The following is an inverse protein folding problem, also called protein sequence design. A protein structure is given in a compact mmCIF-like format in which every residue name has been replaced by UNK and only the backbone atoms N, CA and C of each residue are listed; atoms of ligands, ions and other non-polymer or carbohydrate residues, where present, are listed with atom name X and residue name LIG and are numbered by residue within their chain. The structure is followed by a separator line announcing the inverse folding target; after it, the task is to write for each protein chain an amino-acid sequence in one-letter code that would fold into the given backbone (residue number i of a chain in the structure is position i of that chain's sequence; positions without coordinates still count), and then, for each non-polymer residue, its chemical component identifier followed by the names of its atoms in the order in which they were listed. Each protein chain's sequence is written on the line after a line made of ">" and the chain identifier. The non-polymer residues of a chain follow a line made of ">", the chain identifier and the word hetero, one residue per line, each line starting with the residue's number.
data_IF_087289350150
#
_entry.id   IF_087289350150
#
_cell.length_a   1.000
_cell.length_b   1.000
_cell.length_c   1.000
_cell.angle_alpha   90.00
_cell.angle_beta   90.00
_cell.angle_gamma   90.00
#
_symmetry.space_group_name_H-M   'P 1'
#
loop_
_entity.id
_entity.type
_entity.pdbx_description
1 polymer ?
#
# COMPACT_ATOMS: atom_id res chain seq x y z
N UNK A 1 19.81 21.10 -5.03
CA UNK A 1 18.77 19.63 -3.97
C UNK A 1 19.78 18.96 -3.82
N UNK A 2 19.66 18.37 -2.54
CA UNK A 2 20.68 17.09 -2.73
C UNK A 2 20.95 16.05 -2.97
N UNK A 3 22.39 16.31 -3.87
CA UNK A 3 22.43 15.25 -4.83
C UNK A 3 22.80 13.59 -4.05
N UNK A 4 21.64 13.09 -3.39
CA UNK A 4 21.63 11.53 -2.71
C UNK A 4 21.12 10.69 -3.59
N UNK A 5 22.03 9.72 -4.00
CA UNK A 5 21.09 8.18 -4.07
C UNK A 5 21.25 7.32 -3.44
N UNK A 6 19.96 6.82 -3.12
CA UNK A 6 18.97 6.13 -2.64
C UNK A 6 19.07 4.61 -2.92
N UNK A 7 19.32 3.65 -2.70
CA UNK A 7 18.81 2.03 -2.99
C UNK A 7 17.32 1.90 -3.03
N UNK A 8 16.71 1.66 -4.02
CA UNK A 8 15.13 1.56 -3.83
C UNK A 8 14.96 -0.04 -4.11
N UNK A 9 14.24 -0.89 -3.05
CA UNK A 9 13.50 -2.26 -2.94
C UNK A 9 12.89 -1.86 -3.39
N UNK A 10 12.26 -3.11 -4.19
CA UNK A 10 10.75 -2.95 -4.76
C UNK A 10 10.03 -4.83 -4.37
N UNK A 11 9.07 -4.77 -3.88
CA UNK A 11 8.36 -5.68 -3.39
C UNK A 11 7.17 -5.87 -4.48
N UNK A 12 7.58 -6.62 -5.25
CA UNK A 12 6.80 -6.96 -6.96
C UNK A 12 5.98 -7.89 -6.00
N UNK A 13 5.96 -8.23 -5.30
CA UNK A 13 5.13 -9.57 -4.60
C UNK A 13 3.51 -9.04 -3.78
N UNK A 14 4.15 -7.97 -3.56
CA UNK A 14 3.37 -7.17 -2.40
C UNK A 14 3.56 -7.97 -0.76
N UNK A 15 4.69 -9.04 -0.22
CA UNK A 15 4.56 -9.42 0.39
C UNK A 15 4.77 -8.72 2.05
N UNK A 16 5.70 -7.61 1.85
CA UNK A 16 4.91 -6.59 2.73
C UNK A 16 4.10 -5.77 3.18
N UNK A 17 3.02 -5.54 2.08
CA UNK A 17 2.08 -5.09 2.69
C UNK A 17 0.99 -6.10 2.72
N UNK A 18 0.80 -7.50 2.19
CA UNK A 18 0.23 -8.86 3.08
C UNK A 18 0.48 -8.44 4.12
N UNK A 19 1.88 -8.60 4.86
CA UNK A 19 2.33 -9.17 6.36
C UNK A 19 1.54 -8.12 7.11
N UNK A 20 1.32 -6.98 6.49
CA UNK A 20 0.93 -5.65 7.88
C UNK A 20 -0.46 -5.41 7.41
N UNK A 21 -1.17 -5.99 6.38
CA UNK A 21 -2.47 -5.51 6.16
C UNK A 21 -2.84 -4.22 5.85
N UNK A 22 -1.49 -3.96 5.05
CA UNK A 22 -1.52 -2.56 4.41
C UNK A 22 -2.60 -2.94 3.21
N UNK A 23 -3.46 -1.59 3.42
CA UNK A 23 -4.81 -1.12 2.61
C UNK A 23 -4.26 -0.20 1.44
N UNK A 24 -3.19 0.75 1.83
CA UNK A 24 -3.28 2.13 1.07
C UNK A 24 -1.42 2.27 0.81
N UNK A 25 -1.55 3.23 0.17
CA UNK A 25 0.12 3.67 -0.04
C UNK A 25 -0.18 5.63 -0.06
N UNK A 26 1.03 6.02 0.24
CA UNK A 26 2.25 5.71 1.17
C UNK A 26 2.42 5.55 2.99
N UNK A 27 3.35 4.37 2.82
CA UNK A 27 3.23 4.17 4.56
C UNK A 27 4.82 4.21 4.68
N UNK A 28 4.77 4.86 5.84
CA UNK A 28 6.44 4.79 6.18
C UNK A 28 6.66 3.73 7.08
N UNK A 29 8.09 3.83 6.92
CA UNK A 29 8.83 2.34 7.85
C UNK A 29 10.11 2.92 8.41
N UNK A 30 10.52 2.58 9.65
CA UNK A 30 11.47 3.28 10.34
C UNK A 30 12.57 1.89 10.70
N UNK A 31 13.32 1.92 9.95
CA UNK A 31 14.79 1.10 10.51
C UNK A 31 16.01 1.42 10.64
N UNK A 32 16.44 0.77 11.75
CA UNK A 32 17.93 1.21 12.30
C UNK A 32 18.69 0.64 11.43
N UNK A 33 20.38 1.60 11.84
CA UNK A 33 21.58 1.08 11.35
C UNK A 33 21.83 -0.54 11.80
N UNK A 34 21.08 -1.31 12.84
CA UNK A 34 21.06 -2.69 12.99
C UNK A 34 20.32 -3.43 12.34
N UNK A 35 19.44 -2.92 11.44
CA UNK A 35 18.42 -3.51 10.42
C UNK A 35 17.06 -4.04 11.51
N UNK A 36 16.79 -3.35 12.24
CA UNK A 36 16.43 -3.15 13.54
C UNK A 36 15.01 -2.32 13.37
N UNK A 37 13.39 -2.88 13.35
CA UNK A 37 12.33 -2.09 12.95
C UNK A 37 12.01 -1.52 14.59
N UNK A 38 11.69 -0.03 13.82
CA UNK A 38 12.05 0.86 15.61
C UNK A 38 10.25 1.54 15.46
N UNK A 39 10.12 1.47 14.16
CA UNK A 39 8.68 1.95 13.78
C UNK A 39 8.10 1.42 12.58
N UNK A 40 6.98 0.42 13.49
CA UNK A 40 6.04 -0.25 12.20
C UNK A 40 5.18 0.62 11.05
N UNK A 41 4.51 0.41 9.53
CA UNK A 41 4.00 1.09 8.48
C UNK A 41 2.82 1.93 9.41
N UNK A 42 3.16 3.13 9.10
CA UNK A 42 2.57 4.40 9.79
C UNK A 42 2.13 5.22 8.37
N UNK A 43 1.07 6.33 8.55
CA UNK A 43 0.47 7.63 6.80
C UNK A 43 2.15 8.33 7.38
N UNK A 44 2.22 8.06 6.09
CA UNK A 44 3.97 9.29 6.10
C UNK A 44 3.47 9.95 5.09
N UNK A 45 3.61 11.05 5.41
CA UNK A 45 3.90 12.65 4.20
C UNK A 45 4.79 13.82 4.83
N UNK A 46 6.00 12.93 4.11
CA UNK A 46 7.56 13.87 4.53
C UNK A 46 7.55 14.98 3.95
N UNK A 47 6.11 15.72 3.97
CA UNK A 47 5.93 16.94 3.52
C UNK A 47 5.25 18.29 4.76
N UNK A 48 5.04 17.13 5.88
CA UNK A 48 4.28 17.64 6.85
C UNK A 48 5.17 18.19 7.80
N UNK A 49 5.38 18.91 8.59
CA UNK A 49 6.58 19.02 9.59
C UNK A 49 6.31 18.36 10.77
N UNK A 50 5.62 18.21 11.35
CA UNK A 50 4.90 17.20 12.34
C UNK A 50 6.40 15.55 11.95
N UNK A 51 6.08 15.37 10.99
CA UNK A 51 6.64 14.20 10.12
C UNK A 51 8.13 14.33 10.06
N UNK A 52 8.15 15.61 9.47
CA UNK A 52 10.29 16.44 9.33
C UNK A 52 10.62 16.29 10.79
N UNK A 53 9.71 16.78 12.05
CA UNK A 53 10.42 17.30 12.88
C UNK A 53 10.75 15.75 13.74
N UNK A 54 9.71 14.59 13.39
CA UNK A 54 9.77 13.29 14.19
C UNK A 54 10.84 12.57 13.55
N UNK A 55 11.75 12.84 12.20
CA UNK A 55 12.75 11.98 11.18
C UNK A 55 13.78 12.50 11.81
N UNK A 56 13.98 14.15 11.89
CA UNK A 56 15.26 14.67 12.47
C UNK A 56 15.73 14.43 14.26
N UNK A 57 14.47 13.97 14.77
CA UNK A 57 14.83 13.78 16.42
C UNK A 57 15.17 12.36 16.60
N UNK A 58 14.64 11.21 15.29
CA UNK A 58 15.03 10.43 14.99
C UNK A 58 16.63 10.10 14.94
N UNK A 59 16.77 10.94 13.78
CA UNK A 59 19.00 10.76 13.75
C UNK A 59 19.16 11.07 14.95
N UNK A 60 18.84 12.31 15.86
CA UNK A 60 19.65 13.26 16.32
C UNK A 60 19.38 13.08 18.42
N UNK A 61 18.44 12.38 18.31
CA UNK A 61 18.23 12.21 19.77
C UNK A 61 17.84 10.69 19.95
N UNK A 62 19.30 10.15 20.41
CA UNK A 62 19.46 8.26 21.17
C UNK A 62 18.63 8.03 22.15
N UNK A 63 17.79 8.92 22.77
CA UNK A 63 16.83 8.26 23.67
C UNK A 63 15.55 8.34 22.85
N UNK A 64 15.25 8.90 22.63
CA UNK A 64 14.21 8.95 21.59
C UNK A 64 14.62 7.63 20.38
N UNK A 65 15.81 7.09 20.38
CA UNK A 65 15.75 5.69 19.69
C UNK A 65 15.27 4.81 20.37
N UNK A 66 15.72 4.68 21.64
CA UNK A 66 15.55 3.77 22.43
C UNK A 66 14.04 3.50 23.18
N UNK A 67 13.77 5.08 23.13
CA UNK A 67 12.38 4.65 23.10
C UNK A 67 11.52 4.07 22.24
N UNK A 68 11.53 4.27 20.75
CA UNK A 68 11.04 3.84 19.58
C UNK A 68 11.08 2.27 19.98
N UNK A 69 12.45 1.87 19.93
CA UNK A 69 12.46 0.39 20.05
C UNK A 69 11.75 -0.06 21.14
N UNK A 70 11.68 0.22 22.28
CA UNK A 70 10.81 -0.34 23.22
C UNK A 70 9.02 -0.25 23.13
N UNK A 71 8.84 0.66 22.33
CA UNK A 71 7.16 1.33 21.80
C UNK A 71 6.83 0.02 20.43
N UNK A 72 7.85 -0.31 19.52
CA UNK A 72 7.59 -1.06 18.94
C UNK A 72 6.58 -2.20 19.34
N UNK A 73 5.76 -2.33 18.06
CA UNK A 73 4.68 -3.71 18.48
C UNK A 73 4.97 -4.15 17.69
N UNK A 74 5.04 -5.90 18.14
CA UNK A 74 5.26 -7.23 17.52
C UNK A 74 4.55 -7.08 16.13
N UNK A 75 4.96 -8.10 15.18
CA UNK A 75 4.02 -8.30 14.05
C UNK A 75 2.75 -8.57 14.53
N UNK A 76 2.65 -10.00 14.99
CA UNK A 76 1.73 -10.50 15.71
C UNK A 76 0.81 -9.97 16.42
N UNK A 77 1.08 -8.88 16.58
CA UNK A 77 -0.46 -7.53 17.45
C UNK A 77 -0.69 -7.01 16.48
N UNK A 78 -0.65 -6.99 15.63
CA UNK A 78 -1.73 -6.56 14.33
C UNK A 78 -2.80 -6.93 14.23
N UNK A 79 -3.52 -6.58 14.12
CA UNK A 79 -5.23 -6.75 13.69
C UNK A 79 -5.70 -6.84 12.53
N UNK A 80 -4.98 -8.10 11.88
CA UNK A 80 -5.53 -8.22 10.42
C UNK A 80 -6.77 -8.29 10.31
N UNK A 81 -7.34 -7.43 9.23
CA UNK A 81 -8.75 -7.83 8.95
C UNK A 81 -9.16 -8.26 7.73
N UNK A 82 -7.70 -7.90 6.44
CA UNK A 82 -7.86 -8.89 5.17
C UNK A 82 -8.30 -10.14 4.94
N UNK A 83 -9.04 -11.02 4.79
CA UNK A 83 -9.38 -12.32 4.89
C UNK A 83 -7.75 -13.05 4.16
N UNK A 84 -7.64 -14.18 4.59
CA UNK A 84 -6.85 -15.04 3.80
C UNK A 84 -7.45 -15.20 2.25
N UNK A 85 -8.36 -15.45 1.93
CA UNK A 85 -9.09 -15.61 0.82
C UNK A 85 -8.65 -14.34 0.07
N UNK A 86 -9.12 -12.98 0.20
CA UNK A 86 -9.12 -12.21 -0.55
C UNK A 86 -7.17 -11.70 -0.89
N UNK A 87 -6.79 -11.75 -0.05
CA UNK A 87 -5.34 -11.87 -0.08
C UNK A 87 -4.59 -13.04 -1.08
N UNK A 88 -5.09 -14.12 -1.34
CA UNK A 88 -4.98 -15.59 -1.96
C UNK A 88 -5.18 -15.32 -3.45
N UNK A 89 -6.15 -14.19 -3.66
CA UNK A 89 -6.94 -14.30 -5.10
C UNK A 89 -5.62 -12.87 -5.56
N UNK A 90 -5.53 -11.82 -4.42
CA UNK A 90 -4.85 -10.83 -5.30
C UNK A 90 -3.39 -11.55 -5.50
N UNK A 91 -2.84 -12.23 -4.67
CA UNK A 91 -1.40 -12.60 -4.84
C UNK A 91 -1.76 -14.01 -6.44
N UNK A 92 -2.45 -14.36 -6.75
CA UNK A 92 -3.43 -15.18 -7.67
C UNK A 92 -3.21 -13.96 -9.01
N UNK A 93 -3.69 -13.05 -8.96
CA UNK A 93 -3.89 -11.66 -9.97
C UNK A 93 -2.44 -11.57 -10.33
N UNK A 94 -1.48 -11.16 -9.30
CA UNK A 94 -0.43 -10.47 -9.41
C UNK A 94 0.52 -11.80 -10.71
N UNK A 95 0.74 -13.04 -9.88
CA UNK A 95 1.04 -14.12 -11.19
C UNK A 95 0.51 -14.23 -12.78
N UNK A 96 -0.76 -13.77 -12.54
CA UNK A 96 -1.50 -14.01 -13.88
C UNK A 96 -1.13 -12.97 -14.55
N UNK A 97 -1.29 -11.96 -13.88
CA UNK A 97 -0.47 -10.64 -14.79
C UNK A 97 0.86 -10.67 -15.14
N UNK A 98 1.94 -11.26 -14.29
CA UNK A 98 3.03 -11.65 -14.76
C UNK A 98 3.82 -12.75 -15.88
N UNK A 99 2.34 -13.24 -16.47
CA UNK A 99 2.48 -14.47 -17.20
C UNK A 99 1.71 -13.70 -18.56
N UNK A 100 1.08 -12.46 -18.63
CA UNK A 100 0.62 -11.86 -19.36
C UNK A 100 -1.16 -12.63 -19.82
N UNK A 101 -1.88 -13.58 -18.63
CA UNK A 101 -3.16 -13.26 -18.45
C UNK A 101 -3.82 -12.30 -17.70
N UNK A 102 -3.91 -11.18 -18.74
CA UNK A 102 -4.63 -9.86 -17.71
C UNK A 102 -5.92 -10.18 -17.50
N UNK A 103 -6.63 -10.88 -18.39
CA UNK A 103 -8.40 -10.60 -18.27
C UNK A 103 -8.62 -11.95 -16.84
N UNK A 104 -7.85 -13.18 -16.83
CA UNK A 104 -7.40 -13.85 -15.75
C UNK A 104 -7.87 -13.31 -14.33
N UNK A 105 -6.24 -12.08 -14.87
CA UNK A 105 -5.87 -11.23 -13.21
C UNK A 105 -7.19 -10.63 -12.63
N UNK A 106 -7.37 -9.96 -13.74
CA UNK A 106 -8.36 -9.18 -13.35
C UNK A 106 -9.65 -9.45 -12.59
N UNK A 107 -10.23 -10.69 -12.92
CA UNK A 107 -11.59 -11.54 -12.50
C UNK A 107 -11.01 -12.14 -11.14
N UNK A 108 -9.81 -12.20 -10.78
CA UNK A 108 -9.09 -12.23 -9.36
C UNK A 108 -9.24 -11.08 -8.80
N UNK A 109 -8.72 -9.78 -8.99
CA UNK A 109 -8.09 -8.85 -8.48
C UNK A 109 -9.78 -8.38 -8.00
N UNK A 110 -10.75 -8.37 -8.64
CA UNK A 110 -12.14 -8.14 -8.70
C UNK A 110 -12.61 -8.78 -7.37
N UNK A 111 -12.75 -10.09 -7.70
CA UNK A 111 -13.15 -11.32 -6.45
C UNK A 111 -12.86 -10.96 -5.28
N UNK A 112 -10.95 -10.92 -5.16
CA UNK A 112 -10.75 -9.83 -3.63
C UNK A 112 -10.96 -8.36 -3.14
N UNK A 113 -11.18 -7.63 -4.18
CA UNK A 113 -11.70 -6.61 -3.86
C UNK A 113 -13.20 -6.74 -3.11
N UNK A 114 -14.17 -7.62 -3.53
CA UNK A 114 -15.27 -7.58 -3.36
C UNK A 114 -15.72 -8.13 -1.61
N UNK A 115 -14.32 -9.28 -1.24
CA UNK A 115 -13.78 -9.38 -0.36
C UNK A 115 -13.35 -8.84 0.41
N UNK A 116 -12.71 -7.66 -0.06
CA UNK A 116 -11.86 -6.65 1.51
C UNK A 116 -11.59 -5.25 0.41
N UNK A 117 -13.25 -4.71 0.29
CA UNK A 117 -13.88 -3.33 -0.86
C UNK A 117 -12.57 -1.85 -0.13
N UNK A 118 -12.02 -2.12 0.96
CA UNK A 118 -11.43 -0.78 1.69
C UNK A 118 -10.42 -1.60 0.92
N UNK A 119 -9.57 -2.13 0.05
CA UNK A 119 -8.29 -2.15 -0.08
C UNK A 119 -7.86 -1.20 -1.08
N UNK A 120 -7.23 -0.67 -1.33
CA UNK A 120 -7.02 0.47 -2.20
C UNK A 120 -5.60 0.31 -2.77
N UNK A 121 -4.87 -1.07 -2.78
CA UNK A 121 -4.19 -1.26 -3.40
C UNK A 121 -4.57 -2.70 -4.12
N UNK A 122 -5.37 -3.33 -3.84
CA UNK A 122 -6.41 -3.86 -5.18
C UNK A 122 -6.73 -3.11 -6.09
N UNK A 123 -7.40 -2.23 -5.91
CA UNK A 123 -8.16 -1.25 -6.41
C UNK A 123 -7.74 -0.20 -7.43
N UNK A 124 -6.72 0.48 -7.08
CA UNK A 124 -5.71 0.54 -7.77
C UNK A 124 -4.64 0.13 -8.69
N UNK A 125 -4.65 -1.67 -8.63
CA UNK A 125 -3.81 -2.12 -9.19
C UNK A 125 -4.68 -2.61 -10.66
N UNK A 126 -6.15 -2.56 -10.27
CA UNK A 126 -7.34 -2.58 -11.10
C UNK A 126 -6.93 -1.55 -12.21
N UNK A 127 -6.80 -0.13 -11.56
CA UNK A 127 -7.39 1.10 -12.42
C UNK A 127 -5.90 1.31 -13.30
N UNK A 128 -4.66 0.59 -12.33
CA UNK A 128 -3.18 1.01 -13.50
C UNK A 128 -3.52 -0.18 -14.61
N UNK A 129 -3.95 -1.15 -14.31
CA UNK A 129 -4.73 -2.23 -15.93
C UNK A 129 -5.06 -1.62 -16.68
N UNK A 130 -6.29 -1.18 -16.07
CA UNK A 130 -7.26 -0.46 -17.14
C UNK A 130 -6.96 0.54 -17.58
N UNK A 131 -6.26 1.87 -17.10
CA UNK A 131 -5.76 3.36 -17.39
C UNK A 131 -4.55 3.27 -17.33
N UNK A 132 -3.61 2.57 -17.93
CA UNK A 132 -2.18 2.65 -17.81
C UNK A 132 -1.31 3.93 -17.85
N UNK A 133 -2.40 4.74 -18.61
CA UNK A 133 -2.15 6.16 -19.33
C UNK A 133 -2.44 7.85 -17.84
N UNK A 134 -3.20 6.97 -16.50
CA UNK A 134 -3.83 7.73 -15.76
C UNK A 134 -2.25 7.48 -14.35
N UNK A 135 -1.47 6.45 -14.61
CA UNK A 135 -0.53 6.31 -13.79
C UNK A 135 1.83 5.73 -13.99
N UNK A 136 1.33 5.64 -15.32
CA UNK A 136 2.63 5.84 -15.93
C UNK A 136 3.19 6.70 -16.71
N UNK A 137 2.46 7.74 -17.30
CA UNK A 137 3.13 8.02 -18.37
C UNK A 137 3.45 9.62 -17.86
N UNK A 138 2.52 9.67 -17.14
CA UNK A 138 2.72 11.35 -16.53
C UNK A 138 2.67 11.45 -14.96
N UNK A 139 3.14 10.07 -14.29
CA UNK A 139 2.93 9.88 -13.20
C UNK A 139 1.62 9.77 -12.47
N UNK A 140 1.14 9.64 -11.11
CA UNK A 140 -0.39 9.50 -10.85
C UNK A 140 -1.38 10.11 -11.25
N UNK A 141 -2.59 10.51 -11.94
CA UNK A 141 -3.41 11.34 -11.67
C UNK A 141 -4.03 11.26 -11.03
N UNK A 142 -4.40 11.77 -9.79
CA UNK A 142 -4.85 12.00 -8.48
C UNK A 142 -6.06 12.92 -8.95
N UNK A 143 -6.27 13.69 -9.62
CA UNK A 143 -7.66 14.07 -9.79
C UNK A 143 -8.84 13.31 -10.94
N UNK A 144 -8.10 12.17 -11.43
CA UNK A 144 -8.85 10.97 -11.98
C UNK A 144 -9.17 10.32 -11.64
N UNK A 145 -8.56 9.85 -10.28
CA UNK A 145 -8.59 8.84 -9.51
C UNK A 145 -9.93 9.69 -8.70
N UNK A 146 -9.98 10.69 -7.78
CA UNK A 146 -11.11 11.45 -7.27
C UNK A 146 -12.20 11.22 -8.11
N UNK A 147 -12.65 11.71 -9.44
CA UNK A 147 -13.75 11.85 -10.35
C UNK A 147 -14.34 9.97 -10.47
N UNK A 148 -13.32 9.27 -10.32
CA UNK A 148 -13.83 7.95 -10.51
C UNK A 148 -14.27 6.80 -8.96
N UNK A 149 -13.64 7.88 -8.03
CA UNK A 149 -14.22 7.42 -6.72
C UNK A 149 -15.68 7.96 -6.28
N UNK A 150 -15.56 9.29 -7.14
CA UNK A 150 -17.40 10.76 -7.33
C UNK A 150 -18.39 9.16 -8.16
N UNK A 151 -17.76 8.91 -8.98
CA UNK A 151 -18.77 8.39 -9.91
C UNK A 151 -18.86 6.94 -9.14
N UNK A 152 -18.17 6.06 -8.28
CA UNK A 152 -18.41 4.52 -8.05
C UNK A 152 -19.31 5.08 -6.54
N UNK A 153 -19.43 6.16 -6.07
CA UNK A 153 -19.77 6.42 -4.85
C UNK A 153 -21.70 6.55 -5.48
N UNK A 154 -21.81 7.11 -6.32
CA UNK A 154 -22.82 7.68 -6.85
C UNK A 154 -23.41 6.42 -7.56
N UNK A 155 -22.99 5.31 -8.12
CA UNK A 155 -23.53 4.23 -8.48
C UNK A 155 -24.31 3.49 -7.26
N UNK A 156 -25.79 3.25 -8.06
CA UNK A 156 -26.77 2.08 -7.20
C UNK A 156 -25.56 0.44 -7.73
N UNK A 157 -25.43 0.06 -6.56
CA UNK A 157 -25.43 -1.54 -6.70
C UNK A 157 -25.64 -2.08 -7.93
N UNK A 158 -25.25 -2.46 -8.18
CA UNK A 158 -25.45 -3.65 -9.49
C UNK A 158 -26.28 -4.81 -9.22
N UNK A 159 -27.74 -4.65 -9.80
CA UNK A 159 -28.59 -5.64 -9.54
C UNK A 159 -28.27 -6.89 -10.11
N UNK A 160 -27.57 -7.96 -9.20
CA UNK A 160 -27.16 -9.36 -9.76
C UNK A 160 -28.42 -10.23 -10.29
N UNK A 161 -28.44 -10.58 -11.86
CA UNK A 161 -29.69 -11.13 -12.41
C UNK A 161 -29.37 -12.42 -11.35
N UNK A 162 -30.59 -12.32 -10.55
CA UNK A 162 -31.18 -14.15 -10.16
C UNK A 162 -31.01 -15.11 -11.23
#
# INVERSE_FOLDING_TARGET
>A
MANADFVTLVDSENIFGTRYDLKAIPYGVMVDEAGRLVKGPFNINVADEKTRAMLEKWLSDPDYNAKLLRDVKPLDALNVQTTPEATARFQLGLVLLEIDKKEEAMAEWRKALALDPQNWIIHKQIWAVEHPDKFYKNGVDYGWQKTQLEAEESEPPEQTPD
#
